data_IF_854422195394
#
_entry.id   IF_854422195394
#
_cell.length_a   1.000
_cell.length_b   1.000
_cell.length_c   1.000
_cell.angle_alpha   90.00
_cell.angle_beta   90.00
_cell.angle_gamma   90.00
#
_symmetry.space_group_name_H-M   'P 1'
#
loop_
_entity.id
_entity.type
_entity.pdbx_description
1 polymer ?
#
# COMPACT_ATOMS: atom_id res chain seq x y z
N UNK A 1 -0.90 12.93 29.27
CA UNK A 1 -0.16 12.17 28.15
C UNK A 1 -1.24 11.64 27.87
N UNK A 2 -1.86 12.27 26.56
CA UNK A 2 -3.01 10.75 26.15
C UNK A 2 -2.50 9.92 24.65
N UNK A 3 -2.46 8.73 25.19
CA UNK A 3 -2.46 7.53 24.44
C UNK A 3 -3.72 7.92 23.55
N UNK A 4 -4.31 8.48 22.49
CA UNK A 4 -5.31 7.93 21.89
C UNK A 4 -4.74 7.37 20.78
N UNK A 5 -4.97 5.97 21.22
CA UNK A 5 -4.99 5.09 20.13
C UNK A 5 -6.13 4.75 19.69
N UNK A 6 -6.39 5.20 18.51
CA UNK A 6 -7.40 5.20 17.63
C UNK A 6 -8.17 3.50 17.30
N UNK A 7 -9.05 3.48 17.55
CA UNK A 7 -10.28 2.01 17.91
C UNK A 7 -10.41 1.96 16.23
N UNK A 8 -10.17 2.86 15.15
CA UNK A 8 -10.59 3.07 13.89
C UNK A 8 -9.30 1.31 13.30
N UNK A 9 -8.05 1.06 14.11
CA UNK A 9 -7.82 -0.28 13.62
C UNK A 9 -7.94 -1.55 13.70
N UNK A 10 -9.10 -1.32 14.15
CA UNK A 10 -9.71 -2.91 14.43
C UNK A 10 -10.78 -3.51 12.88
N UNK A 11 -11.25 -1.97 12.33
CA UNK A 11 -12.27 -1.99 11.08
C UNK A 11 -11.46 -1.65 9.57
N UNK A 12 -10.65 -1.15 9.72
CA UNK A 12 -9.84 -0.83 8.44
C UNK A 12 -9.64 -2.53 7.70
N UNK A 13 -10.38 -3.22 7.33
CA UNK A 13 -9.94 -4.22 6.85
C UNK A 13 -8.93 -4.16 5.71
N UNK A 14 -8.03 -5.46 5.87
CA UNK A 14 -7.13 -5.42 4.75
C UNK A 14 -8.02 -5.63 3.20
N UNK A 15 -7.61 -4.49 2.48
CA UNK A 15 -8.10 -5.00 0.88
C UNK A 15 -7.68 -4.95 -0.02
N UNK A 16 -5.69 -5.64 0.06
CA UNK A 16 -5.14 -6.07 -0.81
C UNK A 16 -4.09 -6.54 0.05
N UNK A 17 -3.40 -7.55 -0.10
CA UNK A 17 -1.78 -7.73 0.38
C UNK A 17 -1.02 -8.34 -0.82
N UNK A 18 0.35 -7.98 -0.37
CA UNK A 18 1.26 -8.48 -1.68
C UNK A 18 2.27 -8.86 -0.47
N UNK A 19 2.66 -10.39 -0.75
CA UNK A 19 3.83 -10.99 -0.28
C UNK A 19 5.13 -11.13 -0.98
N UNK A 20 6.48 -10.73 -0.80
CA UNK A 20 7.54 -10.88 -1.46
C UNK A 20 8.41 -12.29 -1.23
N UNK A 21 9.08 -12.85 -2.13
CA UNK A 21 10.28 -13.79 -1.62
C UNK A 21 11.22 -14.19 -2.41
N UNK A 22 12.39 -14.15 -2.32
CA UNK A 22 13.22 -14.30 -3.18
C UNK A 22 13.10 -13.27 -4.36
N UNK A 23 13.30 -12.17 -4.23
CA UNK A 23 13.25 -10.67 -5.26
C UNK A 23 12.09 -10.77 -6.09
N UNK A 24 11.41 -11.54 -5.61
CA UNK A 24 9.61 -11.47 -6.76
C UNK A 24 8.85 -11.24 -5.87
N UNK A 25 7.57 -11.01 -6.31
CA UNK A 25 6.13 -11.22 -5.62
C UNK A 25 5.46 -12.58 -5.70
N UNK A 26 5.59 -13.09 -4.46
CA UNK A 26 5.24 -14.70 -4.36
C UNK A 26 3.53 -15.06 -4.11
N UNK A 27 2.70 -13.87 -3.06
CA UNK A 27 1.64 -13.72 -3.34
C UNK A 27 0.93 -12.35 -3.57
N UNK A 28 -0.14 -12.43 -4.30
CA UNK A 28 -1.11 -11.03 -4.17
C UNK A 28 -2.36 -11.25 -3.91
N UNK A 29 -3.15 -10.60 -3.18
CA UNK A 29 -4.34 -10.83 -3.04
C UNK A 29 -5.53 -9.33 -2.87
N UNK A 30 -6.43 -9.69 -3.31
CA UNK A 30 -7.09 -8.43 -3.61
C UNK A 30 -7.31 -7.37 -4.47
N UNK A 31 -7.87 -6.67 -4.69
CA UNK A 31 -7.95 -5.59 -5.62
C UNK A 31 -7.23 -4.43 -6.06
N UNK A 32 -5.87 -4.96 -6.64
CA UNK A 32 -4.83 -4.28 -6.78
C UNK A 32 -4.35 -4.11 -8.35
N UNK A 33 -4.46 -2.68 -8.36
CA UNK A 33 -3.98 -2.81 -10.09
C UNK A 33 -2.64 -3.62 -10.72
N UNK A 34 -2.75 -3.36 -11.80
CA UNK A 34 -1.77 -4.53 -12.41
C UNK A 34 -0.20 -3.65 -12.36
N UNK A 35 -0.91 -2.49 -12.74
CA UNK A 35 0.59 -1.36 -13.10
C UNK A 35 1.22 -1.18 -11.59
N UNK A 36 0.50 -1.11 -9.93
CA UNK A 36 0.75 -1.87 -9.04
C UNK A 36 1.88 -2.42 -8.40
N UNK A 37 0.87 -3.92 -9.38
CA UNK A 37 1.98 -4.57 -8.87
C UNK A 37 2.86 -4.94 -9.53
N UNK A 38 3.17 -4.13 -11.00
CA UNK A 38 4.16 -4.62 -11.73
C UNK A 38 5.34 -3.27 -11.39
N UNK A 39 5.21 -2.38 -10.76
CA UNK A 39 6.19 -1.95 -10.26
C UNK A 39 6.42 -2.17 -9.01
N UNK A 40 5.44 -3.03 -7.87
CA UNK A 40 5.70 -3.38 -6.41
C UNK A 40 7.07 -4.58 -7.38
N UNK A 41 6.99 -5.46 -8.50
CA UNK A 41 7.89 -6.62 -8.98
C UNK A 41 9.46 -5.74 -9.36
N UNK A 42 9.11 -4.72 -9.73
CA UNK A 42 10.89 -3.71 -10.18
C UNK A 42 11.17 -3.60 -8.91
N UNK A 43 10.80 -2.61 -7.77
CA UNK A 43 11.24 -2.15 -6.63
C UNK A 43 11.75 -3.65 -5.91
N UNK A 44 11.19 -4.63 -5.68
CA UNK A 44 11.61 -5.94 -5.40
C UNK A 44 12.67 -6.25 -6.23
N UNK A 45 13.24 -6.77 -7.06
CA UNK A 45 14.32 -6.43 -7.93
C UNK A 45 15.23 -5.88 -7.84
N UNK A 46 15.16 -4.51 -7.76
CA UNK A 46 16.05 -3.31 -7.78
C UNK A 46 16.49 -3.27 -6.17
N UNK A 47 15.66 -3.42 -4.78
CA UNK A 47 16.33 -3.36 -3.78
C UNK A 47 16.48 -5.02 -3.21
N UNK A 48 16.45 -6.15 -4.47
CA UNK A 48 16.87 -6.94 -3.61
C UNK A 48 16.31 -8.13 -2.52
N UNK A 49 14.99 -7.81 -2.68
CA UNK A 49 13.92 -7.65 -1.56
C UNK A 49 13.45 -9.39 -1.14
N UNK A 50 14.37 -9.96 -0.10
CA UNK A 50 14.26 -11.24 -0.08
C UNK A 50 12.96 -12.03 0.67
N UNK A 51 12.28 -10.89 1.37
CA UNK A 51 11.19 -11.52 2.52
C UNK A 51 10.58 -10.25 2.47
N UNK A 52 9.12 -10.38 2.60
CA UNK A 52 8.52 -8.74 2.92
C UNK A 52 7.18 -8.89 2.71
N UNK A 53 6.50 -7.82 3.33
CA UNK A 53 4.84 -7.92 3.07
C UNK A 53 4.03 -6.28 2.71
N UNK A 54 3.68 -5.89 2.33
CA UNK A 54 2.94 -4.72 2.16
C UNK A 54 1.17 -5.32 2.12
N UNK A 55 0.20 -4.70 3.06
CA UNK A 55 -0.99 -5.02 3.42
C UNK A 55 -1.39 -3.46 2.93
N UNK A 56 -2.65 -3.28 1.85
CA UNK A 56 -3.14 -2.15 1.60
C UNK A 56 -4.70 -2.23 2.60
N UNK A 57 -4.29 -0.92 3.53
CA UNK A 57 -5.62 -1.01 4.62
C UNK A 57 -6.52 -0.02 4.11
N UNK A 58 -7.60 0.13 4.83
CA UNK A 58 -8.74 0.80 4.76
C UNK A 58 -9.49 0.94 2.92
N UNK A 59 -10.18 2.31 2.80
CA UNK A 59 -11.43 2.42 1.82
C UNK A 59 -11.01 3.70 0.99
N UNK A 60 -11.24 3.52 0.29
CA UNK A 60 -11.01 4.34 -0.91
C UNK A 60 -10.09 5.95 -0.25
N UNK A 61 -9.95 6.92 -0.46
CA UNK A 61 -8.78 7.73 -0.24
C UNK A 61 -8.34 7.56 1.07
N UNK A 62 -8.76 7.08 1.78
CA UNK A 62 -8.47 6.36 3.35
C UNK A 62 -7.17 5.36 3.15
N UNK A 63 -7.49 5.27 2.08
CA UNK A 63 -6.49 3.36 1.74
C UNK A 63 -5.20 3.95 1.73
N UNK A 64 -4.37 3.02 2.82
CA UNK A 64 -2.66 3.53 2.98
C UNK A 64 -2.31 1.80 2.84
N UNK A 65 -0.68 2.14 2.68
CA UNK A 65 0.19 1.02 2.79
C UNK A 65 0.50 0.81 3.99
N UNK A 66 0.54 -0.78 4.43
CA UNK A 66 1.30 -1.21 6.18
C UNK A 66 2.30 -1.95 5.57
N UNK A 67 3.82 -2.01 5.80
CA UNK A 67 4.68 -2.33 5.41
C UNK A 67 5.34 -3.45 6.44
N UNK A 68 5.32 -4.75 6.39
CA UNK A 68 6.30 -5.39 7.19
C UNK A 68 7.60 -4.75 7.84
N UNK A 69 8.32 -5.54 8.80
CA UNK A 69 9.45 -4.91 9.88
C UNK A 69 10.63 -5.75 7.88
N UNK A 70 10.53 -6.54 7.75
CA UNK A 70 11.69 -7.76 7.21
C UNK A 70 11.78 -6.96 5.47
N UNK A 71 10.36 -5.76 5.97
CA UNK A 71 11.07 -5.10 3.68
C UNK A 71 11.93 -3.95 4.25
N UNK A 72 13.06 -3.71 3.51
CA UNK A 72 14.13 -2.85 3.29
C UNK A 72 13.56 -1.43 3.30
N UNK A 73 14.31 -0.24 3.99
CA UNK A 73 13.54 0.71 4.16
C UNK A 73 13.63 1.55 2.62
N UNK A 74 14.22 1.39 2.06
CA UNK A 74 14.65 1.90 0.38
C UNK A 74 13.65 1.39 0.10
N UNK A 75 13.14 -0.05 -0.44
CA UNK A 75 11.60 -0.24 -0.80
C UNK A 75 10.67 0.28 -0.61
N UNK A 76 10.28 -0.20 0.99
CA UNK A 76 9.09 0.81 1.50
C UNK A 76 9.13 2.49 1.02
N UNK A 77 9.97 3.13 0.87
CA UNK A 77 9.91 4.62 -0.02
C UNK A 77 9.53 4.56 -1.09
N UNK A 78 10.54 3.51 -1.99
CA UNK A 78 10.05 3.70 -2.95
C UNK A 78 8.42 2.97 -4.09
N UNK A 79 8.15 1.79 -3.01
CA UNK A 79 6.65 1.82 -3.09
C UNK A 79 5.75 2.89 -2.40
N UNK A 80 5.96 3.18 -1.37
CA UNK A 80 4.80 4.27 -1.07
C UNK A 80 5.11 5.37 -2.17
N UNK A 81 6.06 5.84 -2.60
CA UNK A 81 5.97 7.02 -4.35
C UNK A 81 5.16 6.63 -5.24
N UNK A 82 5.03 5.25 -5.73
CA UNK A 82 4.36 4.86 -6.63
C UNK A 82 2.88 4.18 -6.62
N UNK A 83 2.28 4.22 -4.65
CA UNK A 83 1.41 4.17 -4.50
C UNK A 83 0.19 5.17 -5.02
N UNK A 84 -1.01 4.81 -5.56
CA UNK A 84 -2.24 5.68 -5.95
C UNK A 84 -3.33 5.17 -5.34
N UNK A 85 -3.91 5.53 -4.25
CA UNK A 85 -5.09 4.96 -3.77
C UNK A 85 -6.47 5.40 -4.84
N UNK A 86 -7.05 4.46 -4.46
CA UNK A 86 -8.26 4.51 -5.80
C UNK A 86 -9.08 5.83 -5.57
N UNK A 87 -9.78 6.87 -6.31
CA UNK A 87 -10.28 7.58 -6.40
C UNK A 87 -12.09 7.14 -5.87
N UNK A 88 -12.48 7.72 -4.92
CA UNK A 88 -13.39 7.70 -3.40
C UNK A 88 -14.65 7.55 -4.30
N UNK A 89 -15.56 7.65 -5.60
CA UNK A 89 -16.76 7.01 -6.01
C UNK A 89 -17.94 7.77 -4.90
N UNK A 90 -18.17 9.21 -5.39
CA UNK A 90 -19.17 9.71 -4.42
C UNK A 90 -18.80 11.27 -3.94
N UNK A 91 -19.22 12.42 -5.17
CA UNK A 91 -20.07 13.51 -4.47
C UNK A 91 -19.23 14.28 -3.64
N UNK A 92 -19.22 15.83 -5.07
CA UNK A 92 -19.05 17.27 -4.42
C UNK A 92 -17.73 17.51 -4.34
N UNK A 93 -17.79 19.32 -5.15
CA UNK A 93 -16.90 20.23 -4.86
C UNK A 93 -15.99 20.86 -5.75
N UNK A 94 -16.29 21.50 -6.35
CA UNK A 94 -15.50 22.91 -7.11
C UNK A 94 -13.93 22.79 -7.52
N UNK A 95 -13.25 22.98 -8.31
CA UNK A 95 -12.59 23.69 -8.74
C UNK A 95 -12.72 24.98 -9.22
N UNK A 96 -12.84 26.47 -8.63
CA UNK A 96 -13.08 27.69 -8.96
C UNK A 96 -11.09 27.65 -8.78
N UNK A 97 -11.10 28.59 -9.37
CA UNK A 97 -9.60 29.81 -9.44
C UNK A 97 -8.27 28.96 -9.97
N UNK A 98 -8.13 29.96 -11.43
CA UNK A 98 -7.20 29.80 -12.56
C UNK A 98 -7.96 30.35 -13.56
#
# INVERSE_FOLDING_TARGET
>A
MSARLSIWARLAGVRGRIRFRDGSISEARGQLSPGFLAACRDIARLHRVSVGRVDVMGQGRRQHLRFSRDLPAGARQAISNVWTPPPSGGGGGMRAAG
#
